data_IF_507007208848
#
_entry.id   IF_507007208848
#
_cell.length_a   1.000
_cell.length_b   1.000
_cell.length_c   1.000
_cell.angle_alpha   90.00
_cell.angle_beta   90.00
_cell.angle_gamma   90.00
#
_symmetry.space_group_name_H-M   'P 1'
#
loop_
_entity.id
_entity.type
_entity.pdbx_description
1 polymer ?
#
# COMPACT_ATOMS: atom_id res chain seq x y z
N UNK A 1 29.61 -0.86 17.52
CA UNK A 1 29.12 -0.81 15.94
C UNK A 1 27.69 0.44 16.49
N UNK A 2 27.85 1.05 15.51
CA UNK A 2 26.97 2.39 15.51
C UNK A 2 25.54 1.45 15.42
N UNK A 3 24.47 2.33 15.70
CA UNK A 3 23.14 1.66 15.54
C UNK A 3 22.43 2.16 13.86
N UNK A 4 23.38 2.47 13.04
CA UNK A 4 23.07 2.40 11.56
C UNK A 4 23.64 1.11 11.00
N UNK A 5 24.97 0.87 11.42
CA UNK A 5 25.52 -0.30 10.96
C UNK A 5 25.10 -1.95 11.82
N UNK A 6 24.20 -1.60 13.06
CA UNK A 6 23.35 -2.40 13.80
C UNK A 6 22.48 -2.80 12.74
N UNK A 7 21.53 -1.54 12.23
CA UNK A 7 20.17 -1.56 11.64
C UNK A 7 20.31 -2.19 10.24
N UNK A 8 21.45 -2.73 9.86
CA UNK A 8 21.73 -3.11 8.43
C UNK A 8 22.26 -4.72 8.21
N UNK A 9 22.92 -4.79 9.00
CA UNK A 9 22.92 -6.12 9.89
C UNK A 9 22.03 -6.88 10.41
N UNK A 10 20.83 -6.20 11.25
CA UNK A 10 19.58 -6.58 11.94
C UNK A 10 18.44 -7.04 10.70
N UNK A 11 18.72 -6.42 9.33
CA UNK A 11 17.95 -6.27 8.52
C UNK A 11 18.55 -7.75 7.31
N UNK A 12 19.63 -8.19 7.58
CA UNK A 12 20.12 -9.46 6.92
C UNK A 12 20.42 -10.25 8.00
N UNK A 13 20.07 -10.40 9.39
CA UNK A 13 20.08 -11.23 10.12
C UNK A 13 18.24 -12.08 10.06
N UNK A 14 17.40 -11.00 10.03
CA UNK A 14 15.88 -10.93 9.66
C UNK A 14 15.83 -11.64 7.98
N UNK A 15 16.21 -11.06 7.58
CA UNK A 15 16.48 -11.77 6.08
C UNK A 15 16.22 -13.71 6.86
N UNK A 16 17.38 -13.72 6.72
CA UNK A 16 18.37 -15.05 7.08
C UNK A 16 17.64 -15.75 7.97
N UNK A 17 17.19 -15.45 8.83
CA UNK A 17 16.00 -15.91 10.05
C UNK A 17 14.70 -16.58 9.39
N UNK A 18 13.91 -15.26 8.22
CA UNK A 18 13.01 -15.69 7.48
C UNK A 18 13.20 -16.70 6.43
N UNK A 19 14.04 -16.82 5.81
CA UNK A 19 14.76 -18.02 5.10
C UNK A 19 14.68 -19.29 5.63
N UNK A 20 15.28 -19.36 6.67
CA UNK A 20 15.64 -20.43 7.43
C UNK A 20 14.19 -20.83 8.02
N UNK A 21 13.57 -20.17 8.85
CA UNK A 21 12.01 -20.31 8.47
C UNK A 21 11.35 -21.19 7.86
N UNK A 22 11.74 -20.39 6.63
CA UNK A 22 10.53 -20.76 5.61
C UNK A 22 11.39 -22.48 5.00
N UNK A 23 12.60 -22.42 4.88
CA UNK A 23 13.03 -23.91 4.70
C UNK A 23 12.56 -25.00 5.29
N UNK A 24 12.80 -24.29 6.98
CA UNK A 24 12.13 -25.20 8.31
C UNK A 24 10.96 -26.00 7.82
N UNK A 25 9.88 -25.28 7.51
CA UNK A 25 8.64 -25.00 6.67
C UNK A 25 8.14 -25.97 5.82
N UNK A 26 9.37 -25.89 5.07
CA UNK A 26 9.07 -27.02 3.53
C UNK A 26 9.31 -28.19 4.41
N UNK A 27 10.68 -28.61 4.79
CA UNK A 27 11.07 -29.34 5.38
C UNK A 27 9.94 -30.27 6.34
N UNK A 28 9.50 -29.75 7.39
CA UNK A 28 8.70 -30.25 8.05
C UNK A 28 7.31 -30.09 7.55
N UNK A 29 7.19 -29.18 6.52
CA UNK A 29 5.28 -30.40 5.67
C UNK A 29 5.53 -30.77 4.69
N UNK A 30 6.55 -31.00 4.57
CA UNK A 30 6.99 -32.33 3.64
C UNK A 30 6.84 -33.63 4.59
N UNK A 31 7.66 -33.68 6.08
CA UNK A 31 7.83 -34.91 6.47
C UNK A 31 6.03 -35.04 6.95
N UNK A 32 5.44 -34.11 7.58
CA UNK A 32 3.80 -34.28 8.06
C UNK A 32 3.15 -34.55 7.27
N UNK A 33 3.47 -34.18 5.96
CA UNK A 33 2.53 -34.65 4.46
C UNK A 33 3.15 -35.97 4.17
N UNK A 34 3.82 -36.41 4.36
CA UNK A 34 4.27 -38.04 3.92
C UNK A 34 3.91 -39.06 4.61
N UNK A 35 4.43 -38.74 6.17
CA UNK A 35 4.54 -39.59 7.26
C UNK A 35 2.77 -39.05 8.12
N UNK A 36 2.13 -38.06 8.40
CA UNK A 36 1.52 -37.64 9.51
C UNK A 36 0.46 -37.07 8.77
N UNK A 37 -0.24 -37.49 7.53
CA UNK A 37 -1.35 -36.26 7.02
C UNK A 37 -2.47 -35.91 7.57
N UNK A 38 -2.92 -36.57 8.51
CA UNK A 38 -3.93 -36.47 9.46
C UNK A 38 -3.48 -34.64 10.14
N UNK A 39 -2.04 -34.51 10.89
CA UNK A 39 -1.77 -33.66 11.12
C UNK A 39 -1.38 -32.35 10.42
N UNK A 40 -1.70 -32.59 9.11
CA UNK A 40 -0.97 -31.32 8.13
C UNK A 40 -2.18 -29.76 8.31
N UNK A 41 -3.10 -30.17 9.42
CA UNK A 41 -4.28 -29.05 9.12
C UNK A 41 -3.33 -28.09 10.56
N UNK A 42 -2.89 -28.93 11.51
CA UNK A 42 -2.50 -28.84 12.76
C UNK A 42 -1.18 -27.65 12.30
N UNK A 43 -0.18 -28.22 11.63
CA UNK A 43 1.07 -27.94 11.17
C UNK A 43 0.93 -26.50 10.27
N UNK A 44 -0.24 -26.31 9.49
CA UNK A 44 -0.67 -25.27 9.25
C UNK A 44 -0.70 -24.13 10.02
N UNK A 45 -1.61 -24.26 11.25
CA UNK A 45 -1.96 -23.54 12.02
C UNK A 45 -0.61 -22.94 12.66
N UNK A 46 0.22 -24.05 13.32
CA UNK A 46 1.47 -23.46 14.08
C UNK A 46 2.81 -22.79 13.34
N UNK A 47 2.57 -22.85 11.99
CA UNK A 47 3.43 -22.58 10.86
C UNK A 47 2.84 -21.02 10.79
N UNK A 48 1.60 -20.75 10.57
CA UNK A 48 1.24 -19.51 10.47
C UNK A 48 1.25 -18.47 11.85
N UNK A 49 1.17 -19.22 13.32
CA UNK A 49 1.19 -18.78 14.32
C UNK A 49 2.73 -18.19 14.30
N UNK A 50 3.75 -19.39 14.04
CA UNK A 50 5.33 -18.91 14.51
C UNK A 50 5.42 -17.49 13.44
N UNK A 51 5.17 -17.80 11.75
CA UNK A 51 5.48 -16.59 10.85
C UNK A 51 4.77 -15.15 11.27
N UNK A 52 3.57 -15.40 12.11
CA UNK A 52 2.56 -14.24 12.39
C UNK A 52 3.76 -13.59 13.59
N UNK A 53 3.74 -14.21 14.77
CA UNK A 53 4.82 -14.05 15.62
C UNK A 53 6.63 -13.21 15.56
N UNK A 54 6.90 -14.17 14.49
CA UNK A 54 8.28 -13.41 13.69
C UNK A 54 8.06 -11.99 13.28
N UNK A 55 6.99 -12.04 12.36
CA UNK A 55 6.84 -10.84 11.54
C UNK A 55 6.35 -9.63 12.38
N UNK A 56 5.80 -10.01 13.29
CA UNK A 56 4.89 -9.01 14.41
C UNK A 56 6.46 -8.28 14.98
N UNK A 57 7.37 -9.54 15.81
CA UNK A 57 8.38 -8.93 16.50
C UNK A 57 9.67 -8.57 15.68
N UNK A 58 9.42 -9.16 14.45
CA UNK A 58 10.54 -8.40 13.37
C UNK A 58 9.95 -6.66 13.19
N UNK A 59 8.66 -6.59 13.39
CA UNK A 59 8.17 -5.07 12.83
C UNK A 59 8.29 -4.13 13.95
N UNK A 60 8.39 -4.83 14.97
CA UNK A 60 8.51 -3.54 16.36
C UNK A 60 10.02 -4.04 16.51
N UNK A 61 10.65 -4.45 16.23
CA UNK A 61 12.23 -4.77 16.00
C UNK A 61 13.26 -3.84 15.65
N UNK A 62 12.51 -3.69 14.23
CA UNK A 62 12.56 -2.95 13.00
C UNK A 62 12.39 -1.52 13.22
N UNK A 63 10.97 -0.71 13.60
CA UNK A 63 10.67 0.68 14.16
C UNK A 63 11.11 1.13 15.11
N UNK A 64 11.64 -0.09 16.44
CA UNK A 64 12.52 0.29 17.25
C UNK A 64 13.95 0.82 16.86
N UNK A 65 14.79 -0.03 16.17
CA UNK A 65 15.81 0.46 15.59
C UNK A 65 16.35 1.34 14.71
N UNK A 66 15.29 1.49 13.51
CA UNK A 66 15.10 2.55 12.60
C UNK A 66 15.04 3.75 13.75
N UNK A 67 13.77 3.74 14.30
CA UNK A 67 13.57 4.87 15.55
C UNK A 67 14.79 5.49 16.12
N UNK A 68 15.83 4.57 16.38
CA UNK A 68 16.84 4.47 17.55
C UNK A 68 18.36 5.18 16.05
N UNK A 69 17.74 4.88 14.75
CA UNK A 69 18.75 5.05 13.78
C UNK A 69 18.90 7.07 13.77
N UNK A 70 17.41 7.36 13.58
CA UNK A 70 16.94 8.50 12.81
C UNK A 70 17.01 9.40 13.65
N UNK A 71 16.99 9.22 15.31
CA UNK A 71 16.86 10.39 16.09
C UNK A 71 18.41 11.16 16.37
N UNK A 72 18.27 12.15 15.42
CA UNK A 72 18.48 13.88 15.60
C UNK A 72 16.88 13.86 15.79
N UNK A 73 16.97 15.11 16.45
CA UNK A 73 15.60 15.96 17.30
C UNK A 73 14.55 16.41 16.40
N UNK A 74 15.34 16.97 15.11
CA UNK A 74 14.73 17.07 13.83
C UNK A 74 13.90 16.37 13.08
N UNK A 75 14.21 15.12 12.95
CA UNK A 75 13.76 13.90 12.49
C UNK A 75 12.28 12.94 13.27
N UNK A 76 12.67 13.37 14.77
CA UNK A 76 11.14 12.91 15.55
C UNK A 76 9.96 13.40 14.81
N UNK A 77 10.19 15.25 14.13
CA UNK A 77 8.90 15.82 14.03
C UNK A 77 8.33 15.21 12.68
N UNK A 78 9.22 14.47 12.09
CA UNK A 78 8.64 13.76 11.09
C UNK A 78 7.57 12.52 11.15
N UNK A 79 8.84 11.37 12.35
CA UNK A 79 8.20 10.14 12.30
C UNK A 79 6.88 10.07 13.41
N UNK A 80 6.93 10.53 14.14
CA UNK A 80 6.37 10.30 15.63
C UNK A 80 4.45 10.92 14.83
N UNK A 81 4.21 11.54 14.18
CA UNK A 81 3.13 12.14 13.61
C UNK A 81 2.62 11.08 12.60
N UNK A 82 3.34 10.56 11.69
CA UNK A 82 3.27 9.54 10.69
C UNK A 82 2.71 8.05 11.63
N UNK A 83 3.56 7.86 12.53
CA UNK A 83 3.38 6.93 13.59
C UNK A 83 1.77 6.49 13.98
N UNK A 84 1.75 7.93 14.81
CA UNK A 84 0.31 8.19 15.45
C UNK A 84 -0.78 8.33 14.50
N UNK A 85 -0.42 8.75 13.47
CA UNK A 85 -1.48 8.87 12.48
C UNK A 85 -2.01 7.04 12.04
N UNK A 86 -1.08 6.10 11.83
CA UNK A 86 -0.64 4.70 11.71
C UNK A 86 -1.57 4.29 12.95
N UNK A 87 -1.27 4.59 14.43
CA UNK A 87 -1.50 3.99 15.34
C UNK A 87 -2.79 3.56 15.79
N UNK A 88 -3.42 5.16 15.51
CA UNK A 88 -4.94 5.95 15.29
C UNK A 88 -5.64 4.68 14.61
N UNK A 89 -5.13 4.66 13.09
CA UNK A 89 -5.92 3.15 12.03
C UNK A 89 -5.93 2.50 13.07
N UNK A 90 -5.29 1.76 13.40
CA UNK A 90 -5.01 0.82 13.91
C UNK A 90 -5.63 0.16 15.13
N UNK A 91 -5.68 1.31 15.66
CA UNK A 91 -6.65 1.43 17.14
C UNK A 91 -8.09 1.17 16.78
N UNK A 92 -8.47 2.18 15.74
CA UNK A 92 -9.71 2.46 14.87
C UNK A 92 -10.25 0.99 14.29
N UNK A 93 -9.47 0.74 14.34
CA UNK A 93 -9.74 -1.06 13.26
C UNK A 93 -10.03 -2.39 14.46
N UNK A 94 -9.16 -2.24 15.50
CA UNK A 94 -9.72 -2.71 16.67
C UNK A 94 -10.94 -2.15 17.75
N UNK A 95 -11.41 -1.17 17.24
CA UNK A 95 -12.34 -0.64 18.13
C UNK A 95 -13.64 -0.64 17.05
N UNK A 96 -13.77 -0.67 16.11
CA UNK A 96 -14.82 -1.04 14.97
C UNK A 96 -14.96 -2.60 15.42
N UNK A 97 -13.65 -3.49 14.98
CA UNK A 97 -14.22 -5.08 15.23
C UNK A 97 -14.39 -5.40 16.65
N UNK A 98 -14.25 -4.72 17.62
CA UNK A 98 -14.67 -4.54 19.15
C UNK A 98 -16.06 -4.30 19.09
N UNK A 99 -16.58 -3.03 18.63
CA UNK A 99 -17.51 -2.59 18.35
C UNK A 99 -19.05 -3.34 17.45
N UNK A 100 -18.10 -4.17 16.28
CA UNK A 100 -19.01 -5.52 15.51
C UNK A 100 -19.23 -6.48 16.38
N UNK A 101 -19.22 -6.38 17.78
CA UNK A 101 -19.88 -7.75 18.90
C UNK A 101 -21.15 -7.24 19.57
N UNK A 102 -21.23 -5.41 19.11
CA UNK A 102 -22.15 -5.09 20.48
C UNK A 102 -23.94 -5.03 19.03
N UNK A 103 -23.36 -3.90 18.34
CA UNK A 103 -24.63 -3.70 17.03
C UNK A 103 -23.65 -2.97 15.83
N UNK A 104 -24.58 -3.07 14.58
CA UNK A 104 -24.17 -2.36 13.21
C UNK A 104 -24.31 -0.43 14.08
N UNK A 105 -24.94 0.00 14.61
CA UNK A 105 -24.65 1.21 15.19
C UNK A 105 -23.47 1.73 15.69
N UNK A 106 -22.98 0.64 16.63
CA UNK A 106 -21.81 0.99 17.46
C UNK A 106 -20.74 1.21 16.06
N UNK A 107 -20.66 0.02 15.66
CA UNK A 107 -20.10 -0.05 14.36
C UNK A 107 -19.24 1.64 13.51
N UNK A 108 -20.74 1.60 12.96
CA UNK A 108 -20.70 3.01 12.62
C UNK A 108 -19.92 4.25 13.00
N UNK A 109 -20.59 4.21 14.11
CA UNK A 109 -19.58 5.87 15.45
C UNK A 109 -18.43 5.41 15.67
N UNK A 110 -18.40 4.14 15.52
CA UNK A 110 -16.90 3.51 15.85
C UNK A 110 -15.80 4.22 14.71
N UNK A 111 -16.43 3.90 12.97
CA UNK A 111 -15.51 4.07 12.23
C UNK A 111 -15.89 5.92 11.89
N UNK A 112 -17.08 6.30 12.36
CA UNK A 112 -16.70 8.02 12.00
C UNK A 112 -15.62 8.70 13.01
N UNK A 113 -15.81 8.11 14.33
CA UNK A 113 -14.75 8.47 15.52
C UNK A 113 -13.47 8.19 14.96
N UNK A 114 -12.95 7.05 14.30
CA UNK A 114 -12.23 6.62 13.88
C UNK A 114 -11.42 7.48 12.33
N UNK A 115 -12.39 7.51 11.23
CA UNK A 115 -12.18 8.32 10.79
C UNK A 115 -11.85 10.07 10.96
N UNK A 116 -12.63 10.76 11.77
CA UNK A 116 -12.07 11.72 12.22
C UNK A 116 -10.62 12.32 13.25
N UNK A 117 -10.62 11.14 13.95
CA UNK A 117 -9.16 10.91 14.83
C UNK A 117 -8.03 10.85 13.94
N UNK A 118 -8.36 9.85 12.41
CA UNK A 118 -7.46 9.88 11.44
C UNK A 118 -7.03 10.85 10.47
N UNK A 119 -8.04 11.74 10.28
CA UNK A 119 -8.29 12.94 9.87
C UNK A 119 -6.89 14.07 10.61
N UNK A 120 -7.37 14.02 11.76
CA UNK A 120 -6.96 14.86 12.71
C UNK A 120 -5.85 14.82 12.85
N UNK A 121 -4.90 13.29 13.41
CA UNK A 121 -3.79 13.03 13.05
C UNK A 121 -2.82 13.23 11.56
N UNK A 122 -3.75 13.32 10.51
CA UNK A 122 -2.97 13.62 9.54
C UNK A 122 -3.06 14.74 8.86
N UNK A 123 -3.88 16.02 9.57
CA UNK A 123 -3.41 17.13 9.38
C UNK A 123 -2.18 17.66 10.49
N UNK A 124 -2.50 16.83 11.91
CA UNK A 124 -1.30 17.46 12.40
C UNK A 124 0.49 16.94 11.84
N UNK A 125 -0.04 15.96 11.23
CA UNK A 125 1.10 15.52 10.92
C UNK A 125 1.74 16.37 9.44
N UNK A 126 0.48 16.61 8.47
CA UNK A 126 0.96 17.78 7.69
C UNK A 126 2.11 18.87 8.18
N UNK A 127 1.16 19.71 9.31
CA UNK A 127 1.60 20.77 10.01
C UNK A 127 2.73 20.89 10.34
N UNK A 128 3.31 19.61 10.82
CA UNK A 128 4.54 19.16 11.90
C UNK A 128 5.69 18.88 11.06
N UNK A 129 5.22 17.89 9.39
CA UNK A 129 6.22 18.60 8.16
C UNK A 129 6.80 20.22 7.71
N UNK A 130 5.77 20.91 7.43
CA UNK A 130 5.81 22.04 7.54
C UNK A 130 6.69 22.83 8.02
N UNK A 131 6.69 22.82 9.96
CA UNK A 131 7.53 23.23 10.72
C UNK A 131 8.68 22.47 10.43
N UNK A 132 9.07 21.17 10.49
CA UNK A 132 10.26 20.65 10.47
C UNK A 132 11.31 21.17 9.05
N UNK A 133 10.56 21.65 7.75
CA UNK A 133 11.01 21.96 6.17
C UNK A 133 11.47 23.91 6.88
N UNK A 134 10.61 24.24 7.44
CA UNK A 134 11.00 25.33 7.97
C UNK A 134 12.46 25.67 8.81
N UNK A 135 12.73 24.11 9.31
CA UNK A 135 14.03 24.29 9.94
C UNK A 135 15.07 23.92 9.17
N UNK A 136 14.44 23.35 8.03
CA UNK A 136 15.60 23.03 7.09
C UNK A 136 16.01 23.63 5.83
N UNK A 137 14.92 24.62 6.00
CA UNK A 137 15.24 25.12 4.51
C UNK A 137 15.95 26.09 3.56
N UNK A 138 17.03 26.29 4.39
CA UNK A 138 17.91 26.41 4.23
C UNK A 138 19.03 25.47 3.44
N UNK A 139 19.03 24.54 3.13
CA UNK A 139 19.53 23.20 3.30
C UNK A 139 18.93 23.08 1.65
N UNK A 140 17.99 24.38 1.30
CA UNK A 140 17.05 23.07 0.14
C UNK A 140 16.62 24.61 -0.80
N UNK A 141 17.63 25.45 -1.00
CA UNK A 141 17.53 26.79 -1.60
C UNK A 141 16.55 26.72 -2.74
N UNK A 142 17.09 25.51 -3.70
CA UNK A 142 15.90 25.66 -4.96
C UNK A 142 14.87 24.94 -4.68
N UNK A 143 14.43 24.51 -3.57
CA UNK A 143 13.39 23.96 -3.83
C UNK A 143 11.84 24.99 -3.98
N UNK A 144 10.79 24.30 -4.68
CA UNK A 144 9.83 24.93 -5.65
C UNK A 144 8.70 25.01 -5.11
N UNK A 145 8.00 25.50 -3.85
CA UNK A 145 6.64 24.86 -3.31
C UNK A 145 5.31 25.48 -3.89
N UNK A 146 5.76 26.46 -5.10
CA UNK A 146 4.65 26.13 -6.16
C UNK A 146 4.41 24.87 -7.11
N UNK A 147 5.43 24.65 -7.18
CA UNK A 147 5.61 23.65 -8.25
C UNK A 147 4.72 22.30 -7.77
N UNK A 148 5.22 22.03 -6.37
CA UNK A 148 5.09 20.78 -5.40
C UNK A 148 3.43 21.00 -5.13
N UNK A 149 3.04 22.01 -4.97
CA UNK A 149 1.30 22.48 -4.72
C UNK A 149 0.68 21.92 -6.18
N UNK A 150 1.45 22.61 -7.46
CA UNK A 150 0.70 22.02 -8.37
C UNK A 150 0.63 20.95 -9.11
N UNK A 151 1.53 19.96 -8.77
CA UNK A 151 1.90 18.83 -8.81
C UNK A 151 1.48 17.59 -8.11
N UNK A 152 1.13 17.80 -6.92
CA UNK A 152 -0.01 17.44 -5.35
C UNK A 152 -0.96 17.43 -6.09
N UNK A 153 -1.66 18.33 -6.55
CA UNK A 153 -3.26 18.59 -6.68
C UNK A 153 -3.45 18.28 -7.90
N UNK A 154 -2.55 17.94 -8.91
CA UNK A 154 -2.45 17.25 -10.43
C UNK A 154 -2.48 15.41 -10.31
N UNK A 155 -1.99 15.11 -9.47
CA UNK A 155 -2.17 13.75 -9.08
C UNK A 155 -3.42 13.57 -8.52
N UNK A 156 -3.56 14.28 -7.42
CA UNK A 156 -4.83 13.80 -6.64
C UNK A 156 -6.04 13.87 -7.74
N UNK A 157 -5.82 14.99 -8.57
CA UNK A 157 -7.36 15.03 -9.70
C UNK A 157 -7.02 13.54 -10.59
N UNK A 158 -5.99 12.93 -10.75
CA UNK A 158 -5.87 12.27 -11.55
C UNK A 158 -6.47 10.41 -10.75
N UNK A 159 -5.88 10.93 -9.67
CA UNK A 159 -6.13 9.64 -8.65
C UNK A 159 -7.93 9.75 -8.52
N UNK A 160 -8.20 10.72 -8.42
CA UNK A 160 -10.16 11.34 -8.13
C UNK A 160 -10.37 11.10 -9.30
N UNK A 161 -9.89 11.15 -11.27
CA UNK A 161 -10.34 10.43 -12.22
C UNK A 161 -10.45 8.89 -12.45
N UNK A 162 -9.45 8.44 -11.97
CA UNK A 162 -9.03 7.27 -12.25
C UNK A 162 -9.98 6.73 -11.18
N UNK A 163 -10.19 6.76 -9.70
CA UNK A 163 -11.58 6.59 -9.20
C UNK A 163 -12.66 6.17 -9.67
N UNK A 164 -13.53 7.48 -10.39
CA UNK A 164 -14.35 7.62 -11.04
C UNK A 164 -14.47 6.34 -12.50
N UNK A 165 -13.24 6.43 -13.35
CA UNK A 165 -13.23 5.30 -14.21
C UNK A 165 -13.48 3.79 -13.57
N UNK A 166 -13.02 3.70 -12.46
CA UNK A 166 -13.09 2.32 -11.71
C UNK A 166 -14.47 1.84 -11.96
N UNK A 167 -14.44 0.59 -11.69
CA UNK A 167 -15.96 -0.05 -11.68
C UNK A 167 -16.61 0.02 -10.25
N UNK A 168 -17.80 0.27 -10.14
CA UNK A 168 -18.40 0.36 -8.75
C UNK A 168 -18.47 -1.20 -8.39
N UNK A 169 -17.78 -1.70 -7.80
CA UNK A 169 -18.12 -2.67 -6.86
C UNK A 169 -17.98 -2.52 -5.09
N UNK A 170 -18.60 -3.64 -4.40
CA UNK A 170 -18.76 -3.45 -3.28
C UNK A 170 -18.08 -3.35 -2.15
N UNK A 171 -17.71 -2.40 -2.10
CA UNK A 171 -16.42 -2.02 -1.22
C UNK A 171 -16.07 -2.64 0.53
N UNK A 172 -17.49 -3.43 0.49
CA UNK A 172 -17.57 -4.07 1.93
C UNK A 172 -17.16 -5.63 2.11
N UNK A 173 -16.42 -6.03 0.63
CA UNK A 173 -16.33 -7.36 0.34
C UNK A 173 -15.30 -7.88 1.11
N UNK A 174 -15.84 -8.97 2.39
CA UNK A 174 -14.71 -9.38 3.10
C UNK A 174 -13.63 -9.85 2.54
N UNK A 175 -13.95 -10.32 1.18
CA UNK A 175 -12.47 -11.61 0.21
C UNK A 175 -11.63 -10.14 -0.31
N UNK A 176 -12.30 -9.61 -0.74
CA UNK A 176 -11.85 -8.14 -1.33
C UNK A 176 -10.63 -7.75 -0.08
N UNK A 177 -11.06 -7.43 0.89
CA UNK A 177 -10.62 -6.66 2.06
C UNK A 177 -8.94 -7.86 2.44
N UNK A 178 -9.13 -9.08 2.73
CA UNK A 178 -8.24 -9.71 3.67
C UNK A 178 -7.58 -10.15 1.97
N UNK A 179 -7.80 -10.08 0.39
CA UNK A 179 -6.72 -9.76 0.00
C UNK A 179 -5.87 -8.77 -0.26
N UNK A 180 -6.37 -7.95 0.24
CA UNK A 180 -5.58 -6.42 0.47
C UNK A 180 -4.69 -6.61 1.10
N UNK A 181 -5.19 -6.92 2.97
CA UNK A 181 -4.45 -6.96 3.69
C UNK A 181 -3.39 -7.68 3.74
N UNK A 182 -3.30 -9.27 3.15
CA UNK A 182 -2.28 -10.14 2.48
C UNK A 182 -1.41 -9.34 1.38
N UNK A 183 -1.82 -8.71 0.37
CA UNK A 183 -1.10 -7.94 -0.45
C UNK A 183 -0.33 -6.76 0.17
N UNK A 184 -0.61 -5.90 0.77
CA UNK A 184 0.11 -4.60 1.70
C UNK A 184 1.29 -5.58 2.48
N UNK A 185 0.66 -6.70 3.29
CA UNK A 185 1.81 -7.23 4.26
C UNK A 185 2.65 -8.01 3.14
N UNK A 186 2.29 -8.41 1.97
CA UNK A 186 3.39 -8.84 1.14
C UNK A 186 4.09 -7.72 0.25
N UNK A 187 3.92 -7.14 -0.15
CA UNK A 187 4.23 -5.91 -0.59
C UNK A 187 5.44 -5.15 0.65
N UNK A 188 4.85 -4.89 1.66
CA UNK A 188 5.82 -4.15 2.79
C UNK A 188 7.02 -5.47 3.18
N UNK A 189 6.62 -6.65 3.62
CA UNK A 189 7.60 -7.58 3.75
C UNK A 189 8.78 -7.55 2.37
N UNK A 190 8.60 -7.63 1.29
CA UNK A 190 9.20 -7.75 0.08
C UNK A 190 10.12 -6.46 0.09
N UNK A 191 9.54 -5.29 0.07
CA UNK A 191 10.16 -3.91 0.17
C UNK A 191 11.91 -4.13 1.07
N UNK A 192 11.78 -4.54 1.86
CA UNK A 192 12.94 -4.89 2.54
C UNK A 192 13.81 -5.71 1.85
N UNK A 193 13.17 -6.58 1.38
CA UNK A 193 14.11 -7.49 -0.12
C UNK A 193 14.65 -6.78 -0.89
N UNK A 194 15.65 -5.47 -0.26
CA UNK A 194 16.12 -4.47 -1.62
C UNK A 194 17.51 -5.08 -2.58
N UNK A 195 17.52 -5.32 -3.82
CA UNK A 195 18.52 -5.71 -5.07
C UNK A 195 19.85 -4.50 -4.74
N UNK A 196 19.04 -3.17 -4.97
CA UNK A 196 19.79 -2.01 -4.86
C UNK A 196 18.87 -1.00 -4.24
N UNK A 197 19.97 0.03 -3.36
CA UNK A 197 19.19 1.06 -2.71
C UNK A 197 19.98 2.42 -3.35
N UNK A 198 19.07 3.77 -3.49
CA UNK A 198 19.68 5.05 -3.87
C UNK A 198 20.21 5.68 -3.03
N UNK A 199 21.45 6.89 -3.33
CA UNK A 199 21.41 7.12 -1.92
C UNK A 199 20.64 8.75 -1.47
N UNK A 200 19.84 9.20 -2.00
CA UNK A 200 18.49 10.05 -1.93
C UNK A 200 17.00 9.33 -1.90
N UNK A 201 16.75 8.06 -1.09
CA UNK A 201 15.38 7.79 -1.37
C UNK A 201 15.60 6.78 -2.84
N UNK A 202 14.82 5.71 -2.94
CA UNK A 202 14.31 4.61 -3.58
C UNK A 202 15.32 3.49 -3.54
N UNK A 203 14.48 2.52 -4.21
CA UNK A 203 15.38 0.90 -4.04
C UNK A 203 14.71 -0.31 -5.32
N UNK A 204 15.58 -0.76 -5.40
CA UNK A 204 15.35 -1.83 -7.07
C UNK A 204 14.88 -3.19 -5.96
N UNK A 205 13.65 -3.56 -5.97
CA UNK A 205 13.33 -4.37 -4.93
C UNK A 205 12.65 -5.70 -5.45
N UNK A 206 13.00 -6.69 -4.90
CA UNK A 206 12.85 -8.16 -5.17
C UNK A 206 10.91 -8.63 -5.33
N UNK A 207 10.65 -7.60 -6.24
CA UNK A 207 9.19 -7.77 -7.04
C UNK A 207 8.09 -7.05 -5.83
N UNK A 208 8.28 -5.92 -5.07
CA UNK A 208 7.46 -5.50 -4.29
C UNK A 208 6.15 -4.67 -4.74
N UNK A 209 6.15 -4.66 -5.54
CA UNK A 209 5.06 -4.53 -6.46
C UNK A 209 3.87 -5.20 -7.20
N UNK A 210 4.26 -6.36 -7.05
CA UNK A 210 4.05 -7.12 -7.27
C UNK A 210 2.58 -7.42 -6.86
N UNK A 211 2.44 -7.75 -5.35
CA UNK A 211 1.34 -8.23 -4.53
C UNK A 211 0.34 -7.79 -5.05
N UNK A 212 0.57 -6.26 -4.79
CA UNK A 212 -0.55 -5.06 -5.22
C UNK A 212 -0.89 -5.26 -6.58
N UNK A 213 -0.08 -5.02 -7.78
CA UNK A 213 -0.43 -5.32 -9.11
C UNK A 213 -1.14 -6.36 -9.51
N UNK A 214 -1.43 -7.65 -8.68
CA UNK A 214 -2.13 -8.84 -8.87
C UNK A 214 -3.49 -8.73 -8.01
N UNK A 215 -3.48 -7.76 -6.52
CA UNK A 215 -4.54 -7.75 -6.63
C UNK A 215 -5.54 -6.36 -7.04
N UNK A 216 -4.60 -5.48 -7.59
CA UNK A 216 -5.98 -4.52 -8.63
C UNK A 216 -6.15 -5.22 -9.67
N UNK A 217 -5.83 -6.13 -10.37
CA UNK A 217 -6.08 -7.11 -11.24
C UNK A 217 -7.08 -8.06 -11.01
N UNK A 218 -7.21 -8.66 -9.49
CA UNK A 218 -8.56 -8.91 -8.92
C UNK A 218 -9.42 -8.71 -8.79
N UNK A 219 -9.42 -7.21 -8.17
CA UNK A 219 -10.80 -6.60 -7.07
C UNK A 219 -11.02 -5.06 -7.67
N UNK A 220 -9.89 -4.74 -8.75
CA UNK A 220 -10.34 -3.69 -9.76
C UNK A 220 -10.04 -2.69 -8.69
N UNK A 221 -10.22 -1.29 -9.85
CA UNK A 221 -8.90 0.22 -9.47
C UNK A 221 -9.51 0.84 -8.22
N UNK A 222 -11.08 1.04 -7.83
CA UNK A 222 -11.55 1.64 -6.76
C UNK A 222 -11.00 1.24 -5.27
N UNK A 223 -10.79 -0.29 -5.15
CA UNK A 223 -10.22 -0.89 -3.90
C UNK A 223 -8.57 -0.82 -4.07
N UNK A 224 -7.72 -0.83 -5.35
CA UNK A 224 -6.83 -0.94 -5.92
C UNK A 224 -6.11 0.32 -5.16
N UNK A 225 -6.69 1.80 -5.63
CA UNK A 225 -6.48 3.25 -5.35
C UNK A 225 -6.18 3.23 -3.67
N UNK A 226 -7.09 2.84 -2.96
CA UNK A 226 -6.76 2.64 -1.40
C UNK A 226 -5.94 1.60 -0.63
N UNK A 227 -5.98 0.54 -1.46
CA UNK A 227 -4.80 -0.25 -1.22
C UNK A 227 -3.27 0.21 -0.79
N UNK A 228 -3.52 0.10 -2.48
CA UNK A 228 -1.66 1.08 -2.86
C UNK A 228 -2.01 2.59 -1.92
N UNK A 229 -2.91 2.91 -1.37
CA UNK A 229 -2.40 4.64 -0.95
C UNK A 229 -2.29 4.41 0.45
N UNK A 230 -2.42 3.17 1.15
CA UNK A 230 -2.54 2.80 2.18
C UNK A 230 -0.88 2.00 2.38
N UNK A 231 -0.73 1.56 1.32
CA UNK A 231 0.95 0.72 1.08
C UNK A 231 1.90 1.99 1.56
N UNK A 232 1.67 3.25 0.55
CA UNK A 232 1.87 4.20 0.71
C UNK A 232 2.22 5.15 1.69
N UNK A 233 1.67 5.11 2.50
CA UNK A 233 2.00 5.31 3.68
C UNK A 233 2.58 4.38 4.39
N UNK A 234 2.62 3.31 4.69
CA UNK A 234 3.67 2.75 5.63
C UNK A 234 5.04 2.59 4.83
N UNK A 235 5.06 2.49 3.69
CA UNK A 235 6.68 3.48 3.19
C UNK A 235 7.15 4.06 3.47
N UNK A 236 6.35 5.34 3.68
CA UNK A 236 6.66 6.03 4.39
C UNK A 236 7.31 6.38 6.03
N UNK A 237 7.29 5.18 6.67
CA UNK A 237 7.72 4.90 7.45
C UNK A 237 9.11 4.10 7.55
N UNK A 238 9.08 3.43 6.63
CA UNK A 238 9.48 2.37 6.27
C UNK A 238 11.08 3.07 5.56
N UNK A 239 11.08 4.48 4.70
CA UNK A 239 12.34 4.60 4.05
C UNK A 239 12.02 6.18 3.97
N UNK A 240 11.90 6.57 5.31
CA UNK A 240 11.55 8.14 4.84
C UNK A 240 12.85 9.16 4.70
N UNK A 241 12.81 9.02 3.33
CA UNK A 241 12.79 10.84 2.61
C UNK A 241 11.90 11.78 2.72
N UNK A 242 11.87 12.47 3.41
CA UNK A 242 10.77 13.50 3.60
C UNK A 242 10.86 15.16 4.29
N UNK A 243 11.09 15.91 3.35
CA UNK A 243 11.75 17.36 3.58
C UNK A 243 10.20 18.17 3.85
N UNK A 244 8.99 17.93 2.48
CA UNK A 244 8.11 18.79 2.56
C UNK A 244 6.55 18.18 2.57
N UNK A 245 5.36 18.81 3.62
CA UNK A 245 4.53 17.58 3.03
C UNK A 245 3.59 17.81 1.54
N UNK A 246 4.20 18.68 0.89
CA UNK A 246 3.50 18.51 -0.50
C UNK A 246 4.61 17.00 -1.22
N UNK A 247 5.72 17.59 -0.71
CA UNK A 247 6.81 16.20 -1.72
C UNK A 247 6.24 14.86 -0.69
N UNK A 248 6.17 14.67 0.54
CA UNK A 248 5.62 13.57 1.21
C UNK A 248 4.29 12.83 0.17
N UNK A 249 3.27 14.02 0.10
CA UNK A 249 2.00 13.20 -1.14
C UNK A 249 2.73 12.89 -2.12
N UNK A 250 3.40 13.08 -3.26
CA UNK A 250 4.28 13.04 -4.27
C UNK A 250 5.04 11.99 -4.23
N UNK A 251 5.35 11.36 -3.42
CA UNK A 251 6.50 10.29 -3.09
C UNK A 251 5.30 9.01 -2.52
N UNK A 252 4.71 9.28 -1.34
CA UNK A 252 3.87 8.46 -0.80
C UNK A 252 2.80 7.67 -0.85
N UNK A 253 1.65 8.52 -0.49
CA UNK A 253 0.27 7.77 -0.96
C UNK A 253 0.15 8.30 -2.25
N UNK A 254 0.50 9.20 -3.13
CA UNK A 254 -0.19 9.21 -4.98
C UNK A 254 0.85 8.79 -5.36
N UNK A 255 1.90 8.43 -5.47
CA UNK A 255 2.75 7.73 -6.39
C UNK A 255 2.73 6.17 -5.95
N UNK A 256 2.56 5.87 -4.93
CA UNK A 256 1.92 4.60 -4.76
C UNK A 256 0.11 3.91 -4.88
N UNK A 257 -0.54 5.06 -4.65
CA UNK A 257 -2.32 4.80 -4.53
C UNK A 257 -2.24 5.10 -6.31
N UNK A 258 -1.54 5.39 -7.07
CA UNK A 258 -1.71 5.43 -8.79
C UNK A 258 -1.44 3.92 -9.14
N UNK A 259 -0.55 3.41 -8.22
CA UNK A 259 -0.60 1.94 -8.76
C UNK A 259 -1.87 0.99 -8.73
N UNK A 260 -2.71 1.57 -8.11
CA UNK A 260 -3.96 1.15 -8.13
C UNK A 260 -4.82 0.61 -9.18
N UNK A 261 -4.43 1.65 -10.57
CA UNK A 261 -5.22 1.64 -11.83
C UNK A 261 -4.34 0.00 -12.17
N UNK A 262 -3.25 -0.13 -11.89
CA UNK A 262 -2.67 -1.42 -12.62
C UNK A 262 -3.43 -2.59 -13.13
N UNK A 263 -4.38 -2.53 -12.45
CA UNK A 263 -6.11 -3.41 -13.01
C UNK A 263 -6.51 -3.47 -13.86
N UNK A 264 -6.46 -1.72 -14.17
CA UNK A 264 -7.81 -1.18 -14.40
C UNK A 264 -7.92 -2.24 -16.30
N UNK A 265 -7.21 -2.61 -17.27
CA UNK A 265 -7.44 -3.17 -18.72
C UNK A 265 -8.07 -4.49 -18.31
N UNK A 266 -7.89 -5.47 -17.16
CA UNK A 266 -8.30 -6.53 -16.60
C UNK A 266 -10.01 -6.46 -16.57
N UNK A 267 -9.86 -5.13 -15.51
CA UNK A 267 -11.01 -4.71 -15.34
C UNK A 267 -12.23 -4.12 -16.27
N UNK A 268 -11.96 -3.87 -17.24
CA UNK A 268 -12.27 -3.36 -18.17
C UNK A 268 -12.75 -4.54 -19.80
N UNK A 269 -12.16 -5.22 -18.95
CA UNK A 269 -12.18 -6.73 -20.03
C UNK A 269 -11.76 -6.52 -21.36
N UNK A 270 -10.50 -5.24 -21.13
CA UNK A 270 -9.57 -5.24 -22.75
C UNK A 270 -8.59 -6.67 -22.82
N UNK A 271 -8.85 -6.78 -23.53
CA UNK A 271 -7.52 -7.93 -24.03
C UNK A 271 -8.24 -9.34 -23.02
N UNK A 272 -9.30 -9.83 -23.02
CA UNK A 272 -9.91 -10.58 -22.13
C UNK A 272 -9.22 -12.26 -22.33
N UNK A 273 -8.90 -12.44 -24.05
CA UNK A 273 -7.97 -14.02 -23.88
C UNK A 273 -6.56 -13.82 -24.08
N UNK A 274 -6.25 -12.48 -23.93
CA UNK A 274 -4.50 -11.88 -23.38
C UNK A 274 -4.20 -11.60 -21.82
N UNK A 275 -4.66 -12.02 -20.72
CA UNK A 275 -4.67 -11.66 -19.08
C UNK A 275 -3.02 -11.06 -18.93
N UNK A 276 -1.96 -11.43 -19.72
CA UNK A 276 -0.43 -11.40 -19.33
C UNK A 276 -0.06 -9.76 -20.36
N UNK A 277 -0.95 -9.87 -21.08
CA UNK A 277 -1.31 -8.66 -22.07
C UNK A 277 -1.74 -7.20 -21.32
N UNK A 278 -2.91 -7.68 -20.86
CA UNK A 278 -3.42 -7.06 -20.03
C UNK A 278 -2.94 -6.02 -18.52
N UNK A 279 -1.76 -7.47 -18.22
CA UNK A 279 -1.66 -7.44 -17.04
C UNK A 279 -0.10 -5.89 -17.06
N UNK A 280 0.27 -6.78 -18.38
CA UNK A 280 1.47 -5.75 -18.27
C UNK A 280 1.51 -4.20 -19.60
N UNK A 281 0.50 -3.97 -19.69
CA UNK A 281 -0.30 -2.67 -20.02
C UNK A 281 -0.40 -2.05 -18.81
N UNK A 282 -1.08 -2.48 -17.73
CA UNK A 282 -1.96 -1.71 -16.61
C UNK A 282 -0.37 -1.92 -15.76
N UNK A 283 0.16 -2.33 -15.67
CA UNK A 283 1.44 -2.21 -14.20
C UNK A 283 2.44 -1.12 -14.99
N UNK A 284 2.69 -1.34 -16.65
CA UNK A 284 3.20 -0.08 -17.09
C UNK A 284 2.62 1.34 -17.04
N UNK A 285 1.23 1.39 -17.29
CA UNK A 285 0.12 2.91 -17.04
C UNK A 285 0.85 2.81 -15.36
N UNK A 286 0.12 1.89 -14.62
CA UNK A 286 0.70 2.39 -12.85
C UNK A 286 2.08 3.22 -12.25
N UNK A 287 3.21 2.12 -13.06
CA UNK A 287 4.27 2.88 -13.11
C UNK A 287 4.98 3.77 -13.62
N UNK A 288 4.88 4.36 -14.95
CA UNK A 288 4.33 5.55 -15.82
C UNK A 288 4.12 6.86 -14.53
N UNK A 289 2.91 6.64 -14.05
CA UNK A 289 1.94 7.34 -12.65
C UNK A 289 2.66 7.73 -11.90
N UNK A 290 3.22 6.90 -10.76
CA UNK A 290 4.23 6.75 -9.68
C UNK A 290 5.54 7.34 -10.31
N UNK A 291 6.32 7.08 -11.05
CA UNK A 291 7.13 7.56 -11.87
C UNK A 291 7.40 9.52 -12.11
N UNK A 292 6.13 9.54 -12.92
CA UNK A 292 5.81 11.35 -13.02
C UNK A 292 5.71 11.62 -11.40
N UNK A 293 4.98 11.53 -10.46
CA UNK A 293 4.91 11.95 -9.05
C UNK A 293 6.31 12.32 -8.96
N UNK A 294 6.92 10.83 -8.33
CA UNK A 294 8.82 11.18 -8.16
C UNK A 294 9.67 12.05 -8.98
N UNK A 295 9.33 12.47 -10.18
CA UNK A 295 10.09 13.13 -11.15
C UNK A 295 9.47 14.52 -10.52
N UNK A 296 8.28 14.88 -10.51
CA UNK A 296 7.97 16.18 -10.09
C UNK A 296 8.29 16.66 -8.83
N UNK A 297 8.17 15.56 -7.89
CA UNK A 297 8.99 15.47 -6.53
C UNK A 297 10.53 16.25 -6.48
N UNK A 298 11.42 14.92 -7.72
CA UNK A 298 12.68 14.94 -7.69
C UNK A 298 12.87 16.53 -8.42
N UNK A 299 12.04 17.35 -9.17
CA UNK A 299 12.68 18.53 -9.74
C UNK A 299 12.43 19.61 -9.07
N UNK A 300 11.37 19.56 -7.81
CA UNK A 300 10.60 20.86 -6.92
C UNK A 300 10.68 20.44 -5.77
N UNK A 301 11.29 19.66 -5.25
CA UNK A 301 11.64 19.20 -3.77
C UNK A 301 13.41 19.27 -3.68
N UNK A 302 13.93 18.36 -4.48
CA UNK A 302 14.68 17.69 -4.55
C UNK A 302 16.03 18.67 -5.32
N UNK A 303 15.80 19.62 -5.98
CA UNK A 303 16.46 20.29 -6.93
C UNK A 303 17.69 20.12 -7.10
N UNK A 304 18.65 20.66 -5.74
CA UNK A 304 19.82 20.77 -4.95
C UNK A 304 20.53 20.28 -4.90
N UNK A 305 19.82 18.59 -5.22
CA UNK A 305 20.43 16.89 -5.52
C UNK A 305 21.72 17.00 -6.68
N UNK A 306 20.27 18.07 -7.71
CA UNK A 306 20.82 17.66 -9.30
C UNK A 306 22.43 18.43 -9.64
N UNK A 307 23.49 17.69 -10.07
CA UNK A 307 24.87 17.85 -10.41
C UNK A 307 24.27 18.61 -11.29
N UNK A 308 24.31 19.60 -11.73
CA UNK A 308 24.00 20.47 -13.18
C UNK A 308 25.10 20.57 -14.01
N UNK A 309 26.30 20.46 -13.86
CA UNK A 309 27.12 20.14 -14.34
C UNK A 309 26.77 18.55 -15.59
N UNK A 310 26.43 17.80 -14.98
CA UNK A 310 26.58 16.33 -15.19
C UNK A 310 24.86 16.11 -16.16
N UNK A 311 24.08 17.40 -15.44
CA UNK A 311 22.61 16.92 -16.33
C UNK A 311 21.95 17.96 -16.99
N UNK A 312 22.82 19.34 -16.95
CA UNK A 312 22.03 20.38 -17.56
C UNK A 312 21.04 20.92 -16.86
N UNK A 313 20.00 20.04 -16.34
CA UNK A 313 18.67 20.42 -15.81
C UNK A 313 18.15 19.97 -14.69
N UNK A 314 17.70 20.28 -13.12
CA UNK A 314 17.10 19.69 -12.69
C UNK A 314 15.76 18.81 -13.15
N UNK A 315 15.24 18.61 -14.16
CA UNK A 315 14.61 17.57 -14.49
C UNK A 315 14.99 16.71 -15.28
N UNK A 316 16.28 16.62 -16.28
CA UNK A 316 16.66 15.97 -16.87
C UNK A 316 17.77 14.92 -15.39
N UNK A 317 17.98 15.90 -14.46
CA UNK A 317 18.24 14.58 -13.58
C UNK A 317 17.39 14.01 -12.32
N UNK A 318 16.26 14.29 -12.73
CA UNK A 318 14.96 13.73 -11.48
C UNK A 318 14.71 12.92 -12.24
N UNK A 319 14.43 13.12 -13.98
CA UNK A 319 14.27 11.82 -14.68
C UNK A 319 14.94 10.77 -15.37
N UNK A 320 16.03 10.74 -15.15
CA UNK A 320 17.62 10.22 -14.96
C UNK A 320 17.46 9.32 -13.53
N UNK A 321 17.81 10.32 -12.42
CA UNK A 321 17.28 9.35 -11.06
C UNK A 321 16.09 8.48 -11.02
N UNK A 322 14.94 9.04 -10.75
CA UNK A 322 13.98 8.19 -11.11
C UNK A 322 13.66 7.12 -11.63
N UNK A 323 14.69 6.77 -12.79
CA UNK A 323 14.53 5.76 -13.63
C UNK A 323 14.35 4.10 -13.70
N UNK A 324 14.94 4.48 -12.04
CA UNK A 324 14.98 2.84 -11.20
C UNK A 324 13.83 2.34 -10.69
N UNK A 325 12.70 3.31 -10.90
CA UNK A 325 11.38 2.48 -10.69
C UNK A 325 11.13 1.73 -11.92
N UNK A 326 11.39 2.04 -13.40
CA UNK A 326 11.39 1.13 -13.92
C UNK A 326 11.77 -0.45 -13.99
N UNK A 327 13.27 -0.54 -13.42
CA UNK A 327 13.58 -1.51 -12.93
C UNK A 327 13.03 -2.66 -11.84
N UNK A 328 12.86 -2.09 -11.10
CA UNK A 328 11.26 -2.44 -10.00
C UNK A 328 10.47 -2.47 -11.20
N UNK A 329 9.66 -1.82 -11.83
CA UNK A 329 8.95 -2.49 -12.64
C UNK A 329 8.74 -3.54 -13.69
N UNK A 330 10.31 -3.79 -14.26
CA UNK A 330 10.71 -5.02 -15.06
C UNK A 330 10.10 -6.31 -14.38
N UNK A 331 11.16 -6.09 -13.03
CA UNK A 331 10.99 -7.29 -12.10
C UNK A 331 9.42 -7.56 -11.96
N UNK A 332 8.58 -6.13 -11.35
CA UNK A 332 6.98 -7.20 -10.86
C UNK A 332 6.34 -7.44 -12.20
N UNK A 333 6.87 -7.27 -13.46
CA UNK A 333 6.28 -7.03 -14.53
C UNK A 333 6.67 -9.08 -15.22
N UNK A 334 8.25 -9.14 -14.92
CA UNK A 334 8.47 -10.38 -15.30
C UNK A 334 8.16 -11.56 -14.50
N UNK A 335 8.44 -11.51 -13.44
CA UNK A 335 7.90 -12.28 -12.40
C UNK A 335 5.98 -12.30 -12.36
N UNK A 336 5.43 -11.19 -12.66
CA UNK A 336 3.50 -11.05 -12.72
C UNK A 336 3.42 -11.98 -14.15
N UNK A 337 3.97 -11.58 -15.00
CA UNK A 337 3.71 -12.54 -16.49
C UNK A 337 4.08 -14.45 -16.04
N UNK A 338 5.58 -14.42 -15.49
CA UNK A 338 5.34 -15.96 -15.22
C UNK A 338 4.16 -16.53 -14.56
N UNK A 339 3.50 -15.88 -13.38
CA UNK A 339 2.21 -16.06 -12.52
C UNK A 339 1.27 -16.35 -13.53
N UNK A 340 0.91 -15.12 -14.32
CA UNK A 340 0.08 -15.51 -15.05
C UNK A 340 -0.25 -15.95 -16.02
N UNK A 341 1.02 -16.38 -16.77
CA UNK A 341 0.99 -17.47 -17.95
C UNK A 341 0.63 -18.88 -17.12
N UNK A 342 0.76 -19.15 -15.76
CA UNK A 342 0.53 -20.28 -15.60
C UNK A 342 -1.45 -20.53 -15.53
N UNK A 343 -1.38 -22.01 -16.26
CA UNK A 343 -3.14 -21.60 -16.42
C UNK A 343 -3.85 -22.16 -14.65
N UNK A 344 -3.04 -23.21 -13.85
CA UNK A 344 -3.09 -22.71 -12.22
C UNK A 344 -3.70 -21.80 -12.06
N UNK A 345 -2.78 -20.69 -11.42
CA UNK A 345 -2.92 -19.37 -10.84
C UNK A 345 -3.72 -18.41 -11.86
N UNK A 346 -3.68 -18.15 -13.00
CA UNK A 346 -5.31 -17.65 -13.58
C UNK A 346 -6.57 -18.54 -13.34
N UNK A 347 -6.29 -19.67 -13.47
CA UNK A 347 -7.97 -20.19 -12.59
C UNK A 347 -8.21 -19.80 -11.48
N UNK A 348 -7.55 -20.12 -10.71
CA UNK A 348 -6.96 -19.38 -8.83
C UNK A 348 -7.44 -18.04 -8.93
N UNK A 349 -6.91 -17.09 -9.78
CA UNK A 349 -7.41 -15.77 -9.68
C UNK A 349 -8.56 -15.41 -10.10
N UNK A 350 -9.07 -16.07 -11.13
CA UNK A 350 -10.20 -15.73 -11.76
C UNK A 350 -11.76 -16.42 -10.53
N UNK A 351 -11.18 -17.69 -10.12
CA UNK A 351 -12.58 -17.98 -8.42
C UNK A 351 -11.98 -17.00 -7.89
N UNK A 352 -11.38 -15.99 -7.49
CA UNK A 352 -10.68 -15.15 -6.38
C UNK A 352 -11.48 -14.12 -6.45
N UNK A 353 -11.51 -13.55 -7.81
CA UNK A 353 -11.48 -12.39 -8.08
C UNK A 353 -13.10 -12.05 -8.45
N UNK A 354 -13.23 -10.42 -8.51
CA UNK A 354 -14.68 -9.96 -8.93
C UNK A 354 -14.40 -9.72 -10.59
N UNK A 355 -13.70 -10.18 -11.15
CA UNK A 355 -12.91 -10.17 -12.21
C UNK A 355 -14.11 -11.03 -13.37
N UNK A 356 -14.57 -10.40 -13.77
CA UNK A 356 -15.83 -10.89 -14.93
C UNK A 356 -17.05 -12.11 -14.08
N UNK A 357 -17.53 -11.71 -12.91
CA UNK A 357 -18.72 -11.69 -11.71
C UNK A 357 -19.41 -10.91 -12.76
N UNK A 358 -20.91 -11.42 -12.89
CA UNK A 358 -22.05 -11.02 -13.80
C UNK A 358 -21.96 -9.69 -13.23
N UNK A 359 -23.07 -8.78 -13.93
CA UNK A 359 -23.24 -7.35 -13.23
C UNK A 359 -24.51 -7.60 -12.22
N UNK A 360 -24.60 -7.12 -10.85
CA UNK A 360 -25.59 -7.59 -9.91
C UNK A 360 -26.51 -6.96 -10.38
N UNK A 361 -27.43 -7.47 -10.94
CA UNK A 361 -28.53 -6.69 -10.94
C UNK A 361 -29.24 -6.06 -9.85
N UNK A 362 -29.42 -5.11 -9.56
CA UNK A 362 -30.17 -4.55 -8.48
C UNK A 362 -31.52 -5.49 -8.65
N UNK A 363 -31.95 -6.50 -7.67
CA UNK A 363 -32.94 -6.90 -7.41
C UNK A 363 -32.74 -5.85 -6.27
N UNK A 364 -34.00 -4.50 -6.66
CA UNK A 364 -34.99 -3.75 -5.58
C UNK A 364 -35.72 -4.69 -4.75
N UNK A 365 -35.48 -5.35 -3.40
CA UNK A 365 -36.32 -5.87 -2.56
C UNK A 365 -37.05 -4.96 -2.26
N UNK A 366 -38.65 -5.19 -2.66
CA UNK A 366 -39.79 -4.78 -2.25
C UNK A 366 -39.23 -4.62 -0.43
N UNK A 367 -39.29 -3.67 -0.07
CA UNK A 367 -39.26 -2.69 1.50
C UNK A 367 -40.98 -3.34 1.80
N UNK A 368 -40.83 -4.68 2.44
CA UNK A 368 -41.52 -4.95 3.39
C UNK A 368 -41.55 -4.15 4.42
N UNK A 369 -41.75 -3.06 4.76
CA UNK A 369 -41.99 -2.27 6.40
C UNK A 369 -43.11 -1.16 6.31
N UNK A 370 -44.22 -1.85 5.84
CA UNK A 370 -45.42 -0.98 5.87
C UNK A 370 -46.32 -1.82 6.90
N UNK A 371 -45.85 -2.36 8.00
CA UNK A 371 -46.67 -2.49 9.24
C UNK A 371 -47.40 -1.19 9.91
N UNK A 372 -48.54 -1.33 8.82
CA UNK A 372 -49.55 0.09 9.23
C UNK A 372 -50.17 -0.74 10.61
N UNK A 373 -49.55 0.58 11.83
CA UNK A 373 -50.29 0.73 12.98
C UNK A 373 -51.63 0.09 13.61
N UNK A 374 -52.17 -0.46 13.86
CA UNK A 374 -53.61 -1.01 14.10
C UNK A 374 -54.09 0.22 14.97
N UNK A 375 -53.66 1.31 14.85
CA UNK A 375 -54.30 2.39 15.68
C UNK A 375 -55.36 3.55 14.48
N UNK A 376 -54.95 3.30 13.44
CA UNK A 376 -55.87 4.11 12.39
C UNK A 376 -57.05 3.26 11.44
N UNK A 377 -57.61 1.91 12.38
CA UNK A 377 -58.66 1.23 11.86
C UNK A 377 -60.10 2.04 12.75
N UNK A 378 -59.93 3.01 13.38
CA UNK A 378 -60.76 2.61 14.47
C UNK A 378 -61.34 4.71 14.14
N UNK A 379 -61.05 5.36 12.91
CA UNK A 379 -61.86 6.55 12.23
C UNK A 379 -62.61 6.47 11.40
N UNK A 380 -63.15 4.93 10.49
CA UNK A 380 -63.32 4.74 9.73
C UNK A 380 -64.76 3.35 9.87
N UNK A 381 -65.34 4.14 10.49
CA UNK A 381 -66.84 3.34 10.68
C UNK A 381 -67.77 4.16 11.68
#
# INVERSE_FOLDING_TARGET
MDIETLSDKLQFVALYLAVALVAAFIVVGLLVWFKRRDKFADFKKYAIGITTGFAVTMVVVFAYVKFQCNIDDMQAKLFYPILATLITVVAGAIAMLVSSLFSDKAVKISFIVTAVLTLGCFIATMVLMTQYYGDIAEYYPNANLVGMIVSAVVFMVIMVAAWFVGDKRKMSDTRSIVYGAISIALSFALSYAKLFELPQGGSVTFASLLPLMIYCCMFGTRRGLIVCTIYGVLQALQDPFIIHPMQFLLDYPLAFGLIGVSGIFMEKGLFKDKKVVAFLLGGVLAVVLRYACHVCSGVFAFADYADLDKYDTAIAYSMAYNSFAFVDMLIALVAGSTLFASKSFSALMQKSSDVNAAPQVKAEQPTDDEELDEIDKQIIE
#
